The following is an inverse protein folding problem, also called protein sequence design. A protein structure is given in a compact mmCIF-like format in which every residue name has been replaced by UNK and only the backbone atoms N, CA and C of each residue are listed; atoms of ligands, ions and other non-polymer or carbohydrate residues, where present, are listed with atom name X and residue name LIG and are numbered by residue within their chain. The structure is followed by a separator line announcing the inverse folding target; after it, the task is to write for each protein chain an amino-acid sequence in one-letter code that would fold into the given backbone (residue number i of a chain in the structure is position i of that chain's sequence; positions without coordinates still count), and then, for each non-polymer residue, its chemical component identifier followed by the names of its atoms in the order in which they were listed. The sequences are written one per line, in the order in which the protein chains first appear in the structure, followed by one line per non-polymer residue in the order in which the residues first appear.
data_IF_590427336507
#
_entry.id   IF_590427336507
#
_cell.length_a   1.000
_cell.length_b   1.000
_cell.length_c   1.000
_cell.angle_alpha   90.00
_cell.angle_beta   90.00
_cell.angle_gamma   90.00
#
_symmetry.space_group_name_H-M   'P 1'
#
loop_
_entity.id
_entity.type
_entity.pdbx_description
1 polymer ?
#
# COMPACT_ATOMS: atom_id res chain seq x y z
N UNK A 1 15.68 -25.81 -7.00
CA UNK A 1 14.63 -26.37 -6.00
C UNK A 1 13.57 -25.72 -6.52
N UNK A 2 12.07 -26.56 -6.87
CA UNK A 2 11.04 -25.96 -7.51
C UNK A 2 10.56 -25.05 -6.74
N UNK A 3 9.99 -23.59 -7.22
CA UNK A 3 9.57 -22.65 -6.29
C UNK A 3 8.03 -23.21 -6.10
N UNK A 4 7.42 -23.13 -4.67
CA UNK A 4 5.89 -22.90 -4.71
C UNK A 4 5.80 -21.29 -4.07
N UNK A 5 4.48 -20.35 -4.80
CA UNK A 5 4.95 -19.34 -4.40
C UNK A 5 2.80 -19.44 -4.09
N UNK A 6 2.64 -18.73 -2.97
CA UNK A 6 1.21 -18.93 -2.65
C UNK A 6 0.91 -17.52 -2.38
N UNK A 7 -0.18 -16.78 -3.48
CA UNK A 7 -1.39 -15.96 -2.98
C UNK A 7 -2.29 -15.58 -2.05
N UNK A 8 -2.08 -15.18 -1.31
CA UNK A 8 -3.58 -15.24 -0.03
C UNK A 8 -4.02 -14.27 -0.36
N UNK A 9 -5.28 -13.77 -1.02
CA UNK A 9 -6.12 -12.88 -1.33
C UNK A 9 -5.96 -12.79 -2.87
N UNK A 10 -5.94 -13.66 -3.38
CA UNK A 10 -5.98 -14.16 -5.00
C UNK A 10 -7.17 -13.39 -5.55
N UNK A 11 -8.31 -13.09 -4.99
CA UNK A 11 -9.48 -12.49 -5.70
C UNK A 11 -9.02 -10.96 -5.59
N UNK A 12 -7.66 -10.19 -5.52
CA UNK A 12 -7.56 -8.98 -5.71
C UNK A 12 -7.45 -8.71 -7.21
N UNK A 13 -8.50 -7.85 -7.81
CA UNK A 13 -7.97 -7.19 -8.93
C UNK A 13 -6.88 -6.42 -9.16
N UNK A 14 -6.31 -6.00 -8.19
CA UNK A 14 -5.43 -4.57 -8.39
C UNK A 14 -4.05 -5.57 -8.25
N UNK A 15 -3.64 -6.66 -7.63
CA UNK A 15 -2.76 -7.16 -7.33
C UNK A 15 -1.88 -8.37 -8.44
N UNK A 16 -3.43 -9.64 -8.34
CA UNK A 16 -2.78 -10.64 -8.72
C UNK A 16 -3.11 -10.96 -10.35
N UNK A 17 -3.58 -9.75 -11.20
CA UNK A 17 -2.80 -10.05 -12.78
C UNK A 17 -1.41 -9.64 -12.82
N UNK A 18 -1.06 -8.48 -12.65
CA UNK A 18 0.20 -8.03 -12.44
C UNK A 18 1.58 -9.11 -11.69
N UNK A 19 1.24 -9.41 -10.45
CA UNK A 19 1.79 -10.40 -9.49
C UNK A 19 1.52 -12.04 -10.87
N UNK A 20 0.53 -12.40 -11.48
CA UNK A 20 1.22 -13.70 -12.21
C UNK A 20 2.19 -13.34 -13.26
N UNK A 21 1.65 -12.51 -13.74
CA UNK A 21 2.41 -11.90 -15.21
C UNK A 21 4.11 -11.70 -15.08
N UNK A 22 4.40 -11.05 -13.78
CA UNK A 22 5.82 -11.02 -13.23
C UNK A 22 6.06 -12.29 -12.92
N UNK A 23 5.57 -13.13 -12.28
CA UNK A 23 5.89 -14.73 -11.89
C UNK A 23 5.88 -15.50 -13.20
N UNK A 24 5.25 -15.16 -14.40
CA UNK A 24 5.63 -15.86 -15.80
C UNK A 24 6.80 -15.42 -16.49
N UNK A 25 7.30 -14.35 -16.24
CA UNK A 25 8.64 -13.29 -16.83
C UNK A 25 9.63 -14.77 -16.30
N UNK A 26 9.44 -15.28 -15.16
CA UNK A 26 10.74 -15.70 -14.72
C UNK A 26 10.86 -17.24 -15.10
N UNK A 27 11.69 -18.05 -15.55
CA UNK A 27 12.10 -19.33 -15.69
C UNK A 27 12.36 -19.85 -14.75
N UNK A 28 10.96 -20.09 -13.81
CA UNK A 28 11.53 -20.84 -12.51
C UNK A 28 10.63 -22.12 -12.71
N UNK A 29 11.12 -22.90 -12.21
CA UNK A 29 10.21 -24.44 -11.96
C UNK A 29 9.60 -24.27 -10.59
N UNK A 30 8.38 -24.14 -10.85
CA UNK A 30 7.67 -23.17 -10.13
C UNK A 30 6.13 -23.87 -10.00
N UNK A 31 5.49 -24.11 -8.69
CA UNK A 31 3.72 -24.04 -8.36
C UNK A 31 3.27 -22.76 -7.99
N UNK A 32 2.26 -22.92 -8.36
CA UNK A 32 1.22 -21.33 -8.47
C UNK A 32 0.14 -21.79 -7.05
N UNK A 33 0.15 -21.58 -5.80
CA UNK A 33 -1.19 -21.57 -4.89
C UNK A 33 -1.86 -20.03 -4.91
N UNK A 34 -3.11 -20.29 -5.21
CA UNK A 34 -3.94 -19.60 -5.12
C UNK A 34 -4.94 -19.57 -3.94
N UNK A 35 -4.94 -18.59 -3.18
CA UNK A 35 -6.27 -18.58 -1.94
C UNK A 35 -7.22 -17.40 -1.82
N UNK A 36 -8.22 -17.66 -1.69
CA UNK A 36 -9.05 -16.57 -1.10
C UNK A 36 -10.06 -17.10 -0.66
N UNK A 37 -10.94 -16.56 0.36
CA UNK A 37 -11.45 -16.74 1.04
C UNK A 37 -13.27 -17.00 0.26
N UNK A 38 -13.55 -16.20 -0.66
CA UNK A 38 -14.12 -15.88 -1.37
C UNK A 38 -14.21 -17.26 -2.98
N UNK A 39 -14.97 -17.71 -2.83
CA UNK A 39 -15.05 -19.01 -3.91
C UNK A 39 -15.26 -18.39 -5.11
N UNK A 40 -16.09 -17.36 -5.27
CA UNK A 40 -16.07 -16.83 -6.94
C UNK A 40 -14.81 -15.95 -7.16
N UNK A 41 -14.24 -15.50 -6.29
CA UNK A 41 -13.33 -14.21 -6.67
C UNK A 41 -12.19 -15.51 -6.59
N UNK A 42 -11.92 -16.27 -6.30
CA UNK A 42 -10.91 -17.03 -6.10
C UNK A 42 -10.63 -17.68 -7.88
N UNK A 43 -12.29 -18.23 -8.09
CA UNK A 43 -12.60 -19.11 -9.56
C UNK A 43 -12.08 -18.05 -11.00
N UNK A 44 -12.16 -16.88 -10.38
CA UNK A 44 -11.81 -15.86 -11.32
C UNK A 44 -10.58 -15.57 -11.37
N UNK A 45 -9.33 -15.41 -9.97
CA UNK A 45 -8.00 -15.47 -9.72
C UNK A 45 -7.26 -16.59 -11.07
N UNK A 46 -8.17 -17.84 -10.54
CA UNK A 46 -7.92 -19.45 -10.94
C UNK A 46 -7.68 -19.14 -12.55
N UNK A 47 -9.33 -18.69 -13.32
CA UNK A 47 -9.21 -18.96 -14.56
C UNK A 47 -8.30 -17.42 -15.18
N UNK A 48 -7.85 -16.67 -14.50
CA UNK A 48 -7.45 -15.42 -15.16
C UNK A 48 -5.77 -16.51 -15.00
N UNK A 49 -5.27 -16.91 -14.25
CA UNK A 49 -3.92 -17.19 -13.86
C UNK A 49 -3.72 -18.76 -14.93
N UNK A 50 -4.50 -19.43 -15.13
CA UNK A 50 -4.29 -20.56 -15.72
C UNK A 50 -4.41 -19.96 -17.36
N UNK A 51 -5.06 -18.96 -17.37
CA UNK A 51 -5.45 -18.25 -19.10
C UNK A 51 -3.67 -17.24 -19.86
N UNK A 52 -3.65 -17.28 -18.36
CA UNK A 52 -2.08 -16.22 -18.27
C UNK A 52 -0.71 -17.21 -19.13
N UNK A 53 -1.26 -18.23 -18.28
CA UNK A 53 0.01 -19.63 -18.26
C UNK A 53 0.09 -20.12 -19.59
N UNK A 54 -1.19 -20.63 -19.97
CA UNK A 54 -1.48 -20.85 -21.35
C UNK A 54 -0.85 -19.77 -22.67
N UNK A 55 -1.20 -18.88 -22.23
CA UNK A 55 -1.18 -17.84 -23.60
C UNK A 55 0.63 -17.20 -23.21
N UNK A 56 1.55 -17.60 -22.38
CA UNK A 56 3.20 -17.71 -22.70
C UNK A 56 3.48 -19.02 -22.56
N UNK A 57 2.25 -20.40 -22.79
CA UNK A 57 3.41 -21.48 -22.90
C UNK A 57 3.83 -21.83 -21.57
N UNK A 58 3.58 -21.94 -20.49
CA UNK A 58 4.53 -22.03 -19.25
C UNK A 58 4.34 -23.55 -18.89
N UNK A 59 5.11 -24.16 -18.27
CA UNK A 59 4.57 -25.12 -17.24
C UNK A 59 4.73 -24.64 -15.76
N UNK A 60 3.53 -24.25 -15.25
CA UNK A 60 3.04 -23.65 -13.98
C UNK A 60 1.95 -24.45 -14.02
N UNK A 61 1.99 -25.65 -12.30
CA UNK A 61 0.76 -25.91 -11.70
C UNK A 61 0.34 -24.81 -10.86
N UNK A 62 -0.96 -24.97 -10.74
CA UNK A 62 -2.19 -23.94 -9.98
C UNK A 62 -2.48 -24.83 -9.19
N UNK A 63 -2.45 -24.73 -7.99
CA UNK A 63 -3.48 -24.95 -7.26
C UNK A 63 -4.40 -23.92 -6.33
N UNK A 64 -5.70 -24.35 -6.04
CA UNK A 64 -6.67 -23.12 -5.58
C UNK A 64 -7.65 -23.74 -4.28
N UNK A 65 -7.29 -23.16 -3.47
CA UNK A 65 -9.04 -23.57 -1.95
C UNK A 65 -9.26 -22.23 -1.17
N UNK A 66 -9.73 -22.13 -0.90
CA UNK A 66 -10.60 -21.07 0.07
C UNK A 66 -10.05 -21.19 1.52
N UNK A 67 -9.61 -22.80 1.65
CA UNK A 67 -8.64 -22.73 2.64
C UNK A 67 -7.08 -22.93 2.42
N UNK A 68 -6.80 -21.87 2.91
CA UNK A 68 -5.07 -21.86 2.75
C UNK A 68 -4.12 -22.76 3.53
N UNK A 69 -4.98 -23.56 4.07
CA UNK A 69 -4.14 -24.35 5.20
C UNK A 69 -3.60 -25.68 3.85
N UNK A 70 -5.04 -26.16 2.93
CA UNK A 70 -4.43 -27.22 1.97
C UNK A 70 -3.19 -26.81 0.92
N UNK A 71 -3.15 -25.33 0.79
CA UNK A 71 -1.90 -24.80 0.25
C UNK A 71 -0.83 -24.36 0.39
N UNK A 72 -0.59 -24.06 1.38
CA UNK A 72 0.30 -23.54 2.26
C UNK A 72 1.71 -24.50 2.34
N UNK A 73 1.39 -26.12 2.81
CA UNK A 73 2.49 -26.84 2.52
C UNK A 73 3.50 -26.99 1.72
N UNK A 74 4.77 -26.72 2.34
CA UNK A 74 6.07 -26.48 1.34
C UNK A 74 5.89 -25.34 0.25
N UNK A 75 5.18 -24.10 0.98
CA UNK A 75 5.55 -23.08 0.09
C UNK A 75 7.14 -22.48 0.83
N UNK A 76 7.46 -21.39 -0.91
CA UNK A 76 8.70 -21.25 -0.60
C UNK A 76 9.11 -19.72 -0.42
N UNK A 77 7.51 -19.12 -0.97
CA UNK A 77 7.02 -17.94 -0.94
C UNK A 77 5.30 -17.61 -0.39
N UNK A 78 5.72 -16.95 0.50
CA UNK A 78 3.95 -16.41 0.69
C UNK A 78 3.44 -14.82 0.36
N UNK A 79 2.89 -14.55 -0.72
CA UNK A 79 2.60 -13.24 -0.89
C UNK A 79 0.88 -12.78 -0.64
N UNK A 80 1.02 -11.86 0.44
CA UNK A 80 -0.79 -11.24 0.95
C UNK A 80 -1.02 -10.38 0.71
N UNK A 81 -2.34 -10.42 -0.20
CA UNK A 81 -3.10 -9.10 -0.66
C UNK A 81 -4.35 -9.26 -0.60
N UNK A 82 -4.59 -9.54 1.08
CA UNK A 82 -5.78 -9.54 1.44
C UNK A 82 -6.18 -8.26 2.00
N UNK A 83 -7.57 -8.09 2.11
CA UNK A 83 -8.55 -6.79 2.04
C UNK A 83 -9.87 -7.22 2.57
N UNK A 84 -9.54 -7.24 4.05
CA UNK A 84 -10.84 -8.03 4.99
C UNK A 84 -11.80 -6.82 4.51
N UNK A 85 -13.21 -7.82 4.10
CA UNK A 85 -14.26 -7.18 4.27
C UNK A 85 -14.19 -6.37 2.80
N UNK A 86 -13.45 -5.93 1.87
CA UNK A 86 -13.22 -5.78 0.83
C UNK A 86 -13.92 -4.43 0.26
N UNK A 87 -13.87 -3.47 -0.67
CA UNK A 87 -14.69 -2.30 -1.05
C UNK A 87 -15.99 -1.70 -0.56
N UNK A 88 -16.52 -3.09 0.19
CA UNK A 88 -17.81 -2.32 1.30
C UNK A 88 -17.66 -2.10 2.09
N UNK A 89 -16.53 -2.81 3.04
CA UNK A 89 -16.02 -2.71 4.46
C UNK A 89 -15.58 -1.35 4.11
N UNK A 90 -14.88 -0.91 3.27
CA UNK A 90 -13.63 0.19 3.11
C UNK A 90 -14.25 1.20 3.01
N UNK A 91 -15.81 1.40 2.13
CA UNK A 91 -17.06 2.78 1.93
C UNK A 91 -17.09 3.10 3.48
N UNK A 92 -17.64 1.95 4.38
CA UNK A 92 -17.50 2.06 5.55
C UNK A 92 -16.54 3.30 5.99
N UNK A 93 -15.57 2.70 6.31
CA UNK A 93 -14.06 3.24 6.52
C UNK A 93 -14.66 4.85 6.39
N UNK A 94 -14.49 5.46 5.19
CA UNK A 94 -14.58 7.19 4.79
C UNK A 94 -15.92 7.01 4.68
N UNK A 95 -17.17 6.43 4.56
CA UNK A 95 -18.41 7.21 4.37
C UNK A 95 -18.69 7.74 5.87
N UNK A 96 -18.45 6.52 7.06
CA UNK A 96 -18.64 7.18 8.53
C UNK A 96 -17.98 8.33 8.80
N UNK A 97 -16.65 8.19 9.01
CA UNK A 97 -16.19 9.50 9.33
C UNK A 97 -16.53 11.20 8.46
N UNK A 98 -17.37 10.63 7.23
CA UNK A 98 -17.56 12.42 6.50
C UNK A 98 -18.98 12.53 7.09
N UNK A 99 -19.70 12.08 8.01
CA UNK A 99 -21.02 12.39 8.69
C UNK A 99 -20.46 13.61 9.77
N UNK A 100 -19.13 12.95 10.31
CA UNK A 100 -18.13 13.76 11.15
C UNK A 100 -17.27 14.95 10.84
N UNK A 101 -17.30 15.25 9.24
CA UNK A 101 -16.54 16.60 9.07
C UNK A 101 -15.42 16.41 8.90
N UNK A 102 -15.18 14.42 8.69
CA UNK A 102 -13.79 13.81 8.45
C UNK A 102 -13.74 13.50 6.91
N UNK A 103 -12.75 14.21 6.44
CA UNK A 103 -12.58 14.02 4.90
C UNK A 103 -11.46 12.99 4.74
N UNK A 104 -11.65 12.05 3.80
CA UNK A 104 -10.66 11.22 3.45
C UNK A 104 -10.57 10.46 2.10
N UNK A 105 -9.39 11.04 1.27
CA UNK A 105 -9.04 10.73 -0.10
C UNK A 105 -9.06 9.24 0.29
N UNK A 106 -8.30 8.33 0.77
CA UNK A 106 -8.17 7.02 0.72
C UNK A 106 -8.61 6.19 1.66
N UNK A 107 -8.28 6.81 3.22
CA UNK A 107 -8.51 6.09 4.22
C UNK A 107 -8.23 4.44 4.87
N UNK A 108 -7.36 4.28 3.65
CA UNK A 108 -6.67 2.88 4.41
C UNK A 108 -5.27 2.55 5.26
N UNK A 109 -4.53 3.15 5.27
CA UNK A 109 -3.59 3.15 5.99
C UNK A 109 -3.20 4.30 7.10
N UNK A 110 -4.02 5.56 7.42
CA UNK A 110 -4.09 6.69 8.54
C UNK A 110 -5.46 6.54 9.08
N UNK A 111 -5.90 8.19 9.70
CA UNK A 111 -6.64 8.80 9.53
C UNK A 111 -8.13 7.38 10.35
N UNK A 112 -9.64 7.67 10.57
CA UNK A 112 -10.21 6.89 11.18
C UNK A 112 -10.67 5.57 10.00
N UNK A 113 -10.42 6.32 9.04
CA UNK A 113 -10.73 5.03 8.30
C UNK A 113 -9.26 3.60 8.36
N UNK A 114 -8.26 4.53 7.91
CA UNK A 114 -7.15 3.59 8.31
C UNK A 114 -6.69 2.73 9.82
N UNK A 115 -7.86 3.51 10.95
CA UNK A 115 -7.58 2.89 12.11
C UNK A 115 -8.79 2.18 12.17
N UNK A 116 -9.79 2.05 11.82
CA UNK A 116 -10.50 1.36 11.39
C UNK A 116 -10.40 -0.14 10.69
N UNK A 117 -9.87 -0.25 9.91
CA UNK A 117 -9.36 -1.06 8.93
C UNK A 117 -8.26 -2.13 10.01
N UNK A 118 -7.09 -1.60 10.25
CA UNK A 118 -6.65 -1.95 11.42
C UNK A 118 -6.97 -2.88 11.68
N UNK A 119 -8.31 -2.86 12.62
CA UNK A 119 -9.31 -3.71 13.95
C UNK A 119 -9.07 -4.80 12.95
N UNK A 120 -9.87 -5.09 11.41
CA UNK A 120 -10.64 -6.01 11.13
C UNK A 120 -8.96 -6.85 10.38
N UNK A 121 -8.30 -6.09 9.48
CA UNK A 121 -6.81 -6.54 8.86
C UNK A 121 -6.25 -7.26 10.25
N UNK A 122 -5.57 -6.43 11.26
CA UNK A 122 -4.65 -7.66 12.21
C UNK A 122 -4.89 -9.04 13.00
N UNK A 123 -6.43 -9.00 13.41
CA UNK A 123 -6.57 -10.68 13.36
C UNK A 123 -6.46 -11.52 12.23
N UNK A 124 -7.10 -11.12 11.38
CA UNK A 124 -6.80 -11.98 10.08
C UNK A 124 -5.45 -12.60 9.67
N UNK A 125 -4.60 -11.45 9.50
CA UNK A 125 -3.22 -11.48 9.16
C UNK A 125 -2.29 -12.07 10.17
N UNK A 126 -2.48 -11.74 11.33
CA UNK A 126 -1.99 -12.45 12.90
C UNK A 126 -2.47 -14.58 12.29
N UNK A 127 -3.61 -14.70 11.70
CA UNK A 127 -3.96 -15.79 11.87
C UNK A 127 -3.39 -16.54 10.64
N UNK A 128 -2.86 -15.58 9.34
CA UNK A 128 -2.75 -16.33 8.03
C UNK A 128 -1.03 -16.50 8.74
N UNK A 129 -0.12 -15.63 9.76
CA UNK A 129 0.88 -15.76 10.02
C UNK A 129 1.21 -17.25 10.63
N UNK A 130 -0.04 -17.21 11.55
CA UNK A 130 0.45 -18.67 12.60
C UNK A 130 0.01 -20.08 11.57
N UNK A 131 -0.44 -19.36 10.27
CA UNK A 131 -0.71 -21.01 9.30
C UNK A 131 0.64 -20.78 8.53
N UNK A 132 1.11 -19.89 8.08
CA UNK A 132 2.37 -20.03 7.68
C UNK A 132 3.96 -20.48 8.54
N UNK A 133 3.81 -20.03 9.47
CA UNK A 133 4.83 -20.55 10.67
C UNK A 133 4.68 -21.76 10.88
N UNK A 134 3.53 -22.62 10.44
CA UNK A 134 3.29 -24.18 11.23
C UNK A 134 3.39 -25.22 9.75
N UNK A 135 2.70 -24.46 8.70
CA UNK A 135 2.92 -25.39 7.55
C UNK A 135 4.16 -24.77 6.35
N UNK A 136 4.97 -23.79 6.92
CA UNK A 136 5.95 -22.91 5.46
C UNK A 136 6.40 -22.36 6.30
N UNK A 137 7.45 -22.22 7.54
CA UNK A 137 8.19 -21.91 9.00
C UNK A 137 9.55 -21.16 7.85
N UNK A 138 10.31 -22.06 6.49
CA UNK A 138 10.77 -21.28 5.54
C UNK A 138 10.85 -20.86 4.59
N UNK A 139 9.21 -19.95 4.50
CA UNK A 139 9.00 -19.52 3.48
C UNK A 139 9.18 -17.56 3.69
N UNK A 140 9.61 -17.29 2.67
CA UNK A 140 9.42 -15.86 2.39
C UNK A 140 8.10 -15.22 2.75
N UNK A 141 7.79 -14.63 3.60
CA UNK A 141 6.51 -14.03 3.65
C UNK A 141 6.39 -12.38 3.35
N UNK A 142 5.84 -12.09 2.82
CA UNK A 142 5.22 -10.77 2.05
C UNK A 142 4.23 -10.10 2.65
N UNK A 143 3.41 -8.88 2.96
CA UNK A 143 2.74 -8.46 2.47
C UNK A 143 2.22 -7.13 2.08
N UNK A 144 1.24 -6.96 0.98
CA UNK A 144 0.95 -5.69 0.69
C UNK A 144 -0.61 -5.23 1.30
N UNK A 145 -1.04 -5.66 2.30
CA UNK A 145 -2.39 -5.10 3.10
C UNK A 145 -2.02 -4.03 3.67
N UNK A 146 -2.80 -3.00 3.21
CA UNK A 146 -2.96 -2.04 4.53
C UNK A 146 -4.33 -2.17 5.53
N UNK A 147 -3.65 -1.28 6.98
CA UNK A 147 -2.57 -0.33 6.98
C UNK A 147 -1.35 -1.16 6.76
N UNK A 148 -0.31 -0.56 6.15
CA UNK A 148 1.12 -1.70 6.11
C UNK A 148 1.86 -1.81 7.56
N UNK A 149 2.20 -0.43 8.45
CA UNK A 149 3.12 -0.87 9.35
C UNK A 149 2.51 -1.29 10.62
N UNK A 150 0.87 -1.21 11.14
CA UNK A 150 0.72 -1.87 11.87
C UNK A 150 0.12 -3.21 11.53
N UNK A 151 -0.06 -3.83 10.57
CA UNK A 151 0.00 -5.00 9.76
C UNK A 151 1.31 -5.93 10.08
N UNK A 152 2.00 -5.10 9.76
CA UNK A 152 3.40 -6.20 9.84
C UNK A 152 3.85 -6.07 11.46
N UNK A 153 4.00 -5.10 11.90
CA UNK A 153 3.93 -4.81 13.17
C UNK A 153 3.23 -5.67 14.37
N UNK A 154 2.14 -6.12 14.00
CA UNK A 154 1.06 -6.98 14.62
C UNK A 154 1.15 -8.12 14.35
N UNK A 155 2.10 -8.45 13.70
CA UNK A 155 2.18 -10.18 12.70
C UNK A 155 3.05 -10.29 13.64
N UNK A 156 3.99 -9.59 14.01
CA UNK A 156 5.98 -9.94 14.59
C UNK A 156 5.20 -9.59 16.22
N UNK A 157 4.24 -9.02 16.97
CA UNK A 157 4.26 -8.67 18.01
C UNK A 157 3.41 -10.04 18.29
N UNK A 158 2.59 -10.45 17.61
CA UNK A 158 1.39 -11.81 18.03
C UNK A 158 2.42 -13.10 17.38
N UNK A 159 3.19 -13.31 16.93
CA UNK A 159 3.76 -14.49 16.48
C UNK A 159 5.27 -14.74 15.98
N UNK A 160 5.98 -13.76 15.84
CA UNK A 160 7.51 -13.82 15.81
C UNK A 160 8.12 -13.80 14.50
N UNK A 161 6.72 -13.87 13.40
CA UNK A 161 6.95 -14.42 12.19
C UNK A 161 7.64 -12.98 11.52
N UNK A 162 8.57 -13.28 10.59
CA UNK A 162 9.34 -12.48 9.61
C UNK A 162 8.80 -11.90 8.61
N UNK A 163 7.38 -10.88 8.80
CA UNK A 163 6.70 -10.59 7.43
C UNK A 163 7.79 -9.11 7.03
N UNK A 164 8.06 -9.38 5.91
CA UNK A 164 8.54 -8.13 5.34
C UNK A 164 7.11 -7.15 4.68
N UNK A 165 6.83 -6.05 4.70
CA UNK A 165 5.66 -5.40 3.99
C UNK A 165 6.35 -4.45 2.72
N UNK A 166 5.84 -4.31 1.42
CA UNK A 166 5.81 -4.00 0.17
C UNK A 166 4.66 -2.79 -0.35
N UNK A 167 5.70 -1.82 -0.73
CA UNK A 167 4.87 -1.09 -1.34
C UNK A 167 5.34 -0.71 -2.32
N UNK A 168 4.45 -0.32 -3.87
CA UNK A 168 5.19 0.29 -4.97
C UNK A 168 5.30 1.42 -4.88
N UNK A 169 4.91 2.50 -4.24
CA UNK A 169 5.15 4.24 -3.90
C UNK A 169 6.46 4.48 -4.16
N UNK A 170 7.13 4.10 -3.36
CA UNK A 170 8.65 4.84 -3.46
C UNK A 170 9.57 4.38 -4.73
N UNK A 171 9.10 3.18 -5.40
CA UNK A 171 9.62 2.63 -6.47
C UNK A 171 8.80 3.71 -7.67
N UNK A 172 7.44 3.93 -7.30
CA UNK A 172 6.69 4.97 -8.41
C UNK A 172 6.93 6.15 -8.58
N UNK A 173 7.35 6.66 -7.80
CA UNK A 173 7.59 7.96 -7.44
C UNK A 173 9.13 8.39 -7.76
N UNK A 174 9.91 7.72 -7.89
CA UNK A 174 11.28 7.57 -8.06
C UNK A 174 11.54 7.31 -9.68
N UNK A 175 10.50 6.80 -10.59
CA UNK A 175 10.28 6.88 -11.50
C UNK A 175 9.54 8.66 -12.13
N UNK A 176 8.90 9.42 -11.16
CA UNK A 176 8.24 10.12 -11.20
C UNK A 176 8.91 11.61 -11.40
N UNK A 177 10.06 11.03 -10.42
CA UNK A 177 10.92 12.34 -10.21
C UNK A 177 12.16 12.38 -11.15
N UNK A 178 12.32 11.32 -11.80
CA UNK A 178 13.54 10.69 -12.64
C UNK A 178 12.98 11.47 -13.86
N UNK A 179 11.56 11.57 -14.15
CA UNK A 179 10.57 11.80 -15.64
C UNK A 179 11.00 13.37 -14.89
N UNK A 180 10.96 14.00 -14.08
CA UNK A 180 10.47 15.38 -14.01
C UNK A 180 11.89 16.22 -13.65
N UNK A 181 13.18 15.26 -13.36
CA UNK A 181 14.45 15.71 -13.54
C UNK A 181 14.88 15.67 -15.42
N UNK A 182 14.05 14.74 -16.03
CA UNK A 182 14.07 14.55 -17.60
C UNK A 182 15.49 14.13 -17.79
N UNK A 183 15.50 12.88 -16.77
CA UNK A 183 17.00 11.89 -16.41
C UNK A 183 16.24 10.47 -16.87
N UNK A 184 17.10 9.60 -17.55
CA UNK A 184 17.32 8.02 -17.45
C UNK A 184 16.70 7.68 -16.02
N UNK A 185 15.90 6.51 -15.59
CA UNK A 185 16.30 5.79 -14.93
C UNK A 185 17.24 5.30 -13.70
N UNK A 186 18.19 5.02 -14.53
CA UNK A 186 19.54 4.27 -14.42
C UNK A 186 20.21 5.27 -14.09
N UNK A 187 20.08 6.44 -14.30
CA UNK A 187 21.02 7.53 -14.03
C UNK A 187 20.65 7.62 -12.84
N UNK A 188 19.41 8.04 -12.32
CA UNK A 188 18.81 8.42 -11.15
C UNK A 188 19.09 7.15 -9.79
N UNK A 189 19.53 8.00 -8.30
CA UNK A 189 19.46 6.93 -7.07
C UNK A 189 19.55 7.96 -6.55
N UNK A 190 18.64 7.31 -5.49
CA UNK A 190 17.81 7.91 -4.44
C UNK A 190 17.71 6.79 -2.80
N UNK A 191 17.35 7.93 -1.79
CA UNK A 191 17.46 6.92 -0.53
C UNK A 191 16.14 7.55 -0.11
N UNK A 192 14.88 6.59 0.55
CA UNK A 192 14.13 7.54 0.66
C UNK A 192 13.66 6.13 2.20
N UNK A 193 12.71 7.25 3.74
CA UNK A 193 13.01 6.35 4.38
C UNK A 193 11.54 7.20 5.37
N UNK A 194 10.80 6.69 5.90
CA UNK A 194 9.86 7.07 6.76
C UNK A 194 8.91 5.64 7.32
N UNK A 195 7.75 6.40 6.97
CA UNK A 195 6.78 5.46 7.22
C UNK A 195 5.68 4.76 6.04
N UNK A 196 5.37 3.89 5.79
CA UNK A 196 4.98 3.72 4.54
C UNK A 196 3.77 4.47 4.33
N UNK A 197 3.76 5.10 2.99
CA UNK A 197 2.59 6.10 2.57
C UNK A 197 3.25 7.65 3.05
N UNK A 198 4.11 7.73 4.25
CA UNK A 198 4.78 8.73 4.27
C UNK A 198 6.50 8.75 4.29
N UNK A 199 6.64 8.12 3.81
CA UNK A 199 8.78 7.70 3.26
C UNK A 199 8.58 8.99 2.42
N UNK A 200 9.98 9.69 3.16
CA UNK A 200 10.86 10.69 2.19
C UNK A 200 11.73 10.58 1.52
N UNK A 201 12.05 11.38 0.65
CA UNK A 201 13.05 11.04 -0.51
C UNK A 201 14.05 11.93 0.17
N UNK A 202 15.18 11.35 1.07
CA UNK A 202 16.28 12.31 1.96
C UNK A 202 16.78 12.59 1.29
N UNK A 203 17.51 11.62 -0.23
CA UNK A 203 18.48 11.95 -0.89
C UNK A 203 17.78 11.43 -2.19
N UNK A 204 18.45 12.56 -3.18
CA UNK A 204 18.15 11.83 -4.60
C UNK A 204 19.63 12.76 -5.36
N UNK A 205 20.11 11.74 -6.32
CA UNK A 205 21.26 12.03 -6.89
C UNK A 205 20.79 11.77 -9.14
N UNK A 206 21.72 12.10 -9.68
CA UNK A 206 21.62 11.84 -10.75
C UNK A 206 23.10 12.35 -11.55
N UNK A 207 23.69 10.75 -12.08
CA UNK A 207 24.86 10.33 -11.68
C UNK A 207 26.21 10.47 -11.03
N UNK A 208 25.46 10.27 -10.01
CA UNK A 208 25.72 10.74 -8.57
C UNK A 208 25.86 11.91 -7.95
N UNK A 209 25.57 13.06 -8.48
CA UNK A 209 25.45 14.48 -7.98
C UNK A 209 24.30 14.57 -6.94
N UNK A 210 24.20 15.26 -6.22
CA UNK A 210 23.28 15.90 -5.36
C UNK A 210 21.92 16.68 -6.45
N UNK A 211 20.93 15.96 -6.64
CA UNK A 211 19.63 16.78 -7.54
C UNK A 211 18.51 17.12 -6.61
N UNK A 212 18.91 17.45 -4.87
CA UNK A 212 17.31 18.15 -4.64
C UNK A 212 17.47 19.30 -4.89
N UNK A 213 18.41 20.24 -4.93
CA UNK A 213 18.36 21.75 -6.06
C UNK A 213 17.60 21.62 -7.14
N UNK A 214 17.72 20.82 -8.51
CA UNK A 214 17.58 20.86 -9.37
C UNK A 214 15.54 20.21 -9.09
N UNK A 215 15.16 19.44 -8.33
CA UNK A 215 14.14 19.24 -7.85
C UNK A 215 13.38 20.14 -7.23
N UNK A 216 14.01 20.93 -6.06
CA UNK A 216 13.63 22.40 -5.81
C UNK A 216 13.38 23.36 -7.18
N UNK A 217 13.96 23.59 -7.93
CA UNK A 217 13.33 24.41 -8.62
C UNK A 217 12.12 23.57 -9.66
N UNK A 218 12.09 22.37 -10.16
CA UNK A 218 10.89 21.87 -10.42
C UNK A 218 9.54 21.70 -9.63
N UNK A 219 9.86 21.88 -8.17
CA UNK A 219 8.98 22.46 -6.96
C UNK A 219 8.71 23.85 -7.39
N UNK A 220 9.38 24.56 -7.87
CA UNK A 220 8.87 25.92 -7.93
C UNK A 220 7.89 26.32 -9.19
N UNK A 221 8.51 25.39 -10.10
CA UNK A 221 7.78 25.75 -11.63
C UNK A 221 6.49 25.40 -11.19
N UNK A 222 6.11 23.96 -10.72
CA UNK A 222 5.06 22.96 -10.48
C UNK A 222 3.93 24.02 -10.10
N UNK A 223 4.16 24.61 -8.61
CA UNK A 223 3.82 25.56 -7.88
C UNK A 223 2.59 26.63 -8.31
N UNK A 224 3.77 26.89 -9.63
CA UNK A 224 3.04 28.65 -10.60
C UNK A 224 2.30 28.01 -11.49
N UNK A 225 2.58 27.01 -12.56
CA UNK A 225 1.77 25.94 -12.99
C UNK A 225 0.26 25.25 -12.49
N UNK A 226 0.37 25.44 -10.88
CA UNK A 226 -0.91 24.61 -10.58
C UNK A 226 -2.13 25.13 -10.38
N UNK A 227 -2.45 26.89 -10.46
CA UNK A 227 -3.50 27.20 -10.31
C UNK A 227 -4.48 27.16 -11.61
N UNK A 228 -3.34 27.47 -12.41
CA UNK A 228 -3.62 27.34 -13.92
C UNK A 228 -4.48 25.72 -14.39
N UNK A 229 -3.87 25.27 -13.97
CA UNK A 229 -3.83 23.80 -14.36
C UNK A 229 -5.31 23.36 -13.54
N UNK A 230 -5.87 23.57 -12.12
CA UNK A 230 -6.63 23.80 -11.37
C UNK A 230 -7.81 24.23 -12.06
N UNK A 231 -7.53 25.49 -12.68
CA UNK A 231 -8.75 26.19 -13.45
C UNK A 231 -9.32 25.43 -14.53
N UNK A 232 -8.54 24.95 -15.45
CA UNK A 232 -8.61 24.14 -16.71
C UNK A 232 -9.16 22.60 -16.22
N UNK A 233 -8.71 22.42 -14.87
CA UNK A 233 -9.61 20.62 -14.71
C UNK A 233 -10.80 21.04 -14.30
N UNK A 234 -11.25 22.09 -13.75
CA UNK A 234 -12.16 22.07 -13.53
C UNK A 234 -13.44 22.53 -15.27
N UNK A 235 -12.98 23.31 -15.97
CA UNK A 235 -13.31 23.18 -17.39
C UNK A 235 -13.80 21.57 -18.29
N UNK A 236 -12.78 20.78 -17.88
CA UNK A 236 -12.68 19.49 -18.46
C UNK A 236 -13.45 18.69 -17.58
N UNK A 237 -13.98 18.83 -16.77
CA UNK A 237 -14.78 18.20 -15.62
C UNK A 237 -15.88 18.17 -16.05
N UNK A 238 -16.45 19.14 -16.13
CA UNK A 238 -17.72 19.77 -16.94
C UNK A 238 -18.24 19.37 -18.32
N UNK A 239 -16.86 18.93 -19.04
CA UNK A 239 -17.22 18.84 -20.60
C UNK A 239 -17.25 17.23 -20.54
N UNK A 240 -16.33 16.46 -19.97
CA UNK A 240 -15.97 15.20 -19.88
C UNK A 240 -17.41 14.49 -19.16
N UNK A 241 -18.10 14.78 -18.26
CA UNK A 241 -18.95 13.47 -17.60
C UNK A 241 -18.35 12.56 -16.74
N UNK A 242 -16.68 12.32 -17.12
CA UNK A 242 -16.11 11.16 -16.13
C UNK A 242 -14.59 11.85 -16.23
N UNK A 243 -14.12 11.48 -14.73
CA UNK A 243 -12.73 11.87 -14.88
C UNK A 243 -11.36 10.48 -15.34
N UNK A 244 -11.04 11.01 -15.76
CA UNK A 244 -9.61 10.20 -16.46
C UNK A 244 -8.21 10.77 -15.79
N UNK A 245 -7.64 9.55 -15.70
CA UNK A 245 -6.41 9.75 -14.64
C UNK A 245 -5.35 11.27 -15.31
N UNK A 246 -5.68 11.11 -16.37
CA UNK A 246 -5.07 12.58 -16.92
C UNK A 246 -5.52 13.96 -16.29
N UNK A 247 -6.94 13.67 -16.00
CA UNK A 247 -7.53 15.09 -15.74
C UNK A 247 -7.61 14.97 -14.49
N UNK A 248 -7.09 14.16 -13.12
CA UNK A 248 -6.79 13.76 -11.65
C UNK A 248 -6.37 14.51 -11.28
N UNK A 249 -6.53 15.07 -10.10
CA UNK A 249 -5.09 15.93 -9.18
C UNK A 249 -3.69 14.89 -9.43
N UNK A 250 -3.97 13.72 -9.53
CA UNK A 250 -3.01 12.72 -8.80
C UNK A 250 -1.70 13.03 -9.63
N UNK A 251 -1.89 13.79 -10.86
CA UNK A 251 -0.37 13.96 -11.57
C UNK A 251 0.11 15.22 -11.38
N UNK A 252 -0.38 15.97 -10.57
CA UNK A 252 -0.11 17.49 -10.03
C UNK A 252 1.52 17.32 -8.49
N UNK A 253 0.21 16.83 -7.57
CA UNK A 253 0.92 16.27 -6.31
C UNK A 253 1.28 17.93 -5.54
N UNK A 254 0.72 18.92 -5.93
CA UNK A 254 0.90 20.52 -5.62
C UNK A 254 1.77 20.33 -4.07
N UNK A 255 0.40 19.69 -2.99
CA UNK A 255 0.95 19.42 -1.52
C UNK A 255 2.80 18.92 -1.64
N UNK A 256 2.88 17.66 -1.66
CA UNK A 256 4.01 17.15 -2.23
C UNK A 256 4.84 18.24 -2.38
N UNK A 257 5.14 19.07 -3.31
CA UNK A 257 6.20 20.04 -4.26
C UNK A 257 6.06 21.07 -3.04
N UNK A 258 5.00 21.51 -2.23
CA UNK A 258 5.08 22.19 -1.48
C UNK A 258 5.84 21.72 0.03
N UNK A 259 5.57 20.44 0.16
CA UNK A 259 6.54 19.65 1.43
C UNK A 259 8.06 19.57 1.03
N UNK A 260 8.37 19.26 -0.32
CA UNK A 260 9.56 19.66 -0.61
C UNK A 260 10.29 20.72 -0.31
N UNK A 261 10.13 22.03 -0.91
CA UNK A 261 10.51 23.11 -0.41
C UNK A 261 10.68 23.27 0.64
N UNK A 262 9.70 22.73 1.52
CA UNK A 262 10.46 23.31 3.13
C UNK A 262 10.91 22.31 4.21
N UNK A 263 10.98 21.14 3.90
CA UNK A 263 11.86 19.72 4.35
C UNK A 263 13.42 19.64 3.69
N UNK A 264 13.05 19.87 2.29
CA UNK A 264 14.46 19.61 1.33
C UNK A 264 14.12 18.06 1.39
N UNK A 265 12.92 17.33 0.91
CA UNK A 265 12.84 16.60 1.00
C UNK A 265 11.42 15.92 0.18
N UNK A 266 11.64 14.92 -0.71
CA UNK A 266 10.06 14.46 -1.16
C UNK A 266 8.91 13.95 -0.57
N UNK A 267 7.68 13.54 -0.32
CA UNK A 267 6.71 12.50 0.08
C UNK A 267 6.90 11.09 -1.03
N UNK A 268 7.62 10.11 -0.43
CA UNK A 268 7.38 8.82 -1.49
C UNK A 268 5.34 8.27 -1.73
N UNK A 269 4.69 9.15 -1.91
CA UNK A 269 3.49 8.83 -2.27
C UNK A 269 2.84 9.91 -3.03
N UNK A 270 1.78 9.93 -3.78
CA UNK A 270 0.61 10.73 -4.09
C UNK A 270 -0.08 11.97 -3.05
N UNK A 271 -0.07 13.14 -3.22
CA UNK A 271 -1.10 14.29 -2.32
C UNK A 271 -1.99 13.55 -1.80
N UNK A 272 -2.96 12.77 -2.58
CA UNK A 272 -3.81 11.69 -2.00
C UNK A 272 -3.78 11.17 -0.75
N UNK A 273 -2.75 10.55 -0.42
CA UNK A 273 -2.30 9.69 0.77
C UNK A 273 -1.53 10.44 1.91
N UNK A 274 -0.65 11.53 0.86
CA UNK A 274 0.21 12.22 1.81
C UNK A 274 -0.59 13.63 2.37
N UNK A 275 -1.49 13.46 2.01
CA UNK A 275 -2.64 14.96 2.67
C UNK A 275 -2.81 14.16 3.95
N UNK A 276 -3.44 12.70 4.05
CA UNK A 276 -3.86 12.17 5.55
C UNK A 276 -3.11 12.24 6.53
N UNK A 277 -1.82 12.48 6.39
CA UNK A 277 -0.95 12.48 7.26
C UNK A 277 -0.43 13.88 7.82
N UNK A 278 -1.67 14.69 7.46
CA UNK A 278 -1.53 16.03 7.58
C UNK A 278 -2.77 16.86 8.00
N UNK A 279 -3.86 15.79 8.46
CA UNK A 279 -5.42 15.87 8.86
C UNK A 279 -5.67 17.61 9.23
N UNK A 280 -5.07 18.16 10.27
CA UNK A 280 -5.00 19.44 10.35
C UNK A 280 -4.98 20.43 9.03
N UNK A 281 -4.31 20.51 8.20
CA UNK A 281 -3.95 21.23 7.42
C UNK A 281 -5.80 21.72 7.00
N UNK A 282 -5.86 20.35 5.99
CA UNK A 282 -7.08 19.68 5.36
C UNK A 282 -8.56 19.45 6.27
N UNK A 283 -8.67 19.82 7.24
CA UNK A 283 -9.99 19.68 8.20
C UNK A 283 -11.26 20.53 7.60
N UNK A 284 -11.14 21.14 7.07
CA UNK A 284 -11.91 21.83 6.35
C UNK A 284 -12.79 21.83 5.18
N UNK A 285 -13.86 22.15 4.75
CA UNK A 285 -14.46 21.91 3.38
C UNK A 285 -13.62 22.66 2.44
N UNK A 286 -13.46 22.74 1.06
CA UNK A 286 -12.43 23.21 0.20
C UNK A 286 -11.25 23.87 0.81
N UNK A 287 -10.76 23.12 1.90
CA UNK A 287 -9.42 23.37 2.01
C UNK A 287 -8.01 22.77 0.89
N UNK A 288 -8.36 21.96 0.32
CA UNK A 288 -7.70 21.68 -0.76
C UNK A 288 -7.60 22.17 -1.78
N UNK A 289 -6.81 23.62 -1.80
CA UNK A 289 -6.96 24.15 -3.00
C UNK A 289 -8.03 24.58 -4.20
N UNK A 290 -9.39 24.86 -2.60
CA UNK A 290 -10.98 25.33 -2.65
C UNK A 290 -11.74 24.08 -3.47
N UNK A 291 -10.77 22.45 -3.36
CA UNK A 291 -11.86 21.67 -3.35
C UNK A 291 -11.75 20.60 -1.86
N UNK A 292 -12.55 19.71 -1.68
CA UNK A 292 -13.17 19.04 -0.10
C UNK A 292 -12.13 17.51 -0.58
N UNK A 293 -11.48 17.39 0.25
CA UNK A 293 -10.55 16.28 -0.07
C UNK A 293 -11.37 14.93 -0.15
N UNK A 294 -11.15 13.66 -0.90
CA UNK A 294 -12.46 12.72 -0.83
C UNK A 294 -13.57 12.79 -1.72
N UNK A 295 -14.02 13.73 -1.80
CA UNK A 295 -15.64 14.52 -2.05
C UNK A 295 -15.43 15.13 -3.74
N UNK A 296 -14.74 16.05 -3.93
CA UNK A 296 -14.38 16.91 -5.26
C UNK A 296 -12.93 16.88 -5.60
N UNK A 297 -12.18 16.82 -4.69
CA UNK A 297 -10.83 16.45 -4.91
C UNK A 297 -10.04 14.79 -4.58
N UNK A 298 -9.86 14.52 -5.50
CA UNK A 298 -9.09 12.56 -5.24
C UNK A 298 -10.31 11.83 -4.25
N UNK A 299 -11.66 11.92 -5.22
CA UNK A 299 -12.75 11.51 -5.14
C UNK A 299 -13.16 10.19 -4.91
N UNK A 300 -13.89 9.78 -3.42
CA UNK A 300 -12.77 8.33 -3.26
C UNK A 300 -14.33 7.12 -4.13
N UNK A 301 -15.30 7.91 -4.11
CA UNK A 301 -16.85 6.84 -4.69
C UNK A 301 -15.55 6.73 -6.21
N UNK A 302 -14.83 7.39 -7.08
CA UNK A 302 -14.07 7.17 -8.08
C UNK A 302 -13.27 5.90 -7.46
N UNK A 303 -12.73 6.26 -6.93
CA UNK A 303 -11.73 4.79 -6.62
C UNK A 303 -12.04 3.56 -6.14
N UNK A 304 -13.63 3.42 -5.46
CA UNK A 304 -14.43 2.41 -5.94
C UNK A 304 -14.96 2.16 -6.86
N UNK A 305 -15.48 2.62 -7.52
CA UNK A 305 -16.03 2.65 -8.80
C UNK A 305 -15.10 2.00 -9.71
N UNK A 306 -13.87 1.85 -9.85
CA UNK A 306 -12.52 1.86 -10.40
C UNK A 306 -12.28 0.42 -10.00
N UNK A 307 -12.31 -0.01 -9.19
CA UNK A 307 -12.45 -1.14 -8.36
C UNK A 307 -13.28 -1.84 -8.48
N UNK A 308 -14.36 -1.68 -8.94
CA UNK A 308 -15.63 -2.58 -9.15
C UNK A 308 -15.64 -2.94 -10.61
N UNK A 309 -15.21 -2.01 -11.23
CA UNK A 309 -14.84 -2.08 -12.99
C UNK A 309 -13.75 -2.91 -13.21
N UNK A 310 -13.09 -2.62 -12.43
CA UNK A 310 -11.38 -3.38 -12.85
C UNK A 310 -11.75 -4.92 -12.53
N UNK A 311 -12.35 -5.18 -11.02
CA UNK A 311 -12.29 -6.76 -11.12
C UNK A 311 -13.74 -6.77 -11.98
N UNK A 312 -14.56 -6.52 -12.67
CA UNK A 312 -15.70 -7.29 -13.54
C UNK A 312 -15.29 -7.57 -14.92
N UNK A 313 -13.91 -6.77 -15.31
CA UNK A 313 -13.38 -6.93 -16.31
C UNK A 313 -12.04 -7.86 -16.25
N UNK A 314 -11.53 -8.00 -15.06
CA UNK A 314 -10.97 -9.15 -14.98
C UNK A 314 -11.63 -10.55 -14.83
N UNK A 315 -13.18 -10.58 -14.11
CA UNK A 315 -13.86 -11.86 -14.28
C UNK A 315 -14.71 -11.99 -15.92
N UNK A 316 -14.72 -11.00 -16.32
CA UNK A 316 -15.05 -11.47 -17.59
C UNK A 316 -14.36 -12.25 -18.58
N UNK A 317 -12.57 -11.42 -18.80
CA UNK A 317 -11.66 -11.86 -19.16
C UNK A 317 -11.34 -13.71 -18.98
N UNK A 318 -11.64 -13.77 -17.27
CA UNK A 318 -11.06 -14.85 -16.61
C UNK A 318 -12.15 -16.01 -16.96
N UNK A 319 -12.94 -15.51 -16.82
CA UNK A 319 -14.13 -17.19 -17.24
C UNK A 319 -15.13 -17.11 -19.12
N UNK A 320 -14.16 -15.87 -19.63
CA UNK A 320 -14.87 -16.29 -20.99
C UNK A 320 -13.78 -17.64 -21.82
N UNK A 321 -14.66 -17.98 -22.37
CA UNK A 321 -13.82 -19.29 -23.53
C UNK A 321 -13.19 -18.89 -24.40
N UNK A 322 -13.34 -17.45 -24.64
CA UNK A 322 -12.31 -16.99 -25.56
C UNK A 322 -10.60 -16.51 -25.31
N UNK A 323 -9.70 -16.93 -25.88
CA UNK A 323 -8.04 -16.38 -25.21
C UNK A 323 -8.44 -15.11 -24.96
N UNK A 324 -6.85 -14.76 -24.50
CA UNK A 324 -6.77 -13.66 -23.79
C UNK A 324 -6.38 -12.89 -25.09
N UNK A 325 -6.68 -11.61 -24.75
CA UNK A 325 -6.48 -10.59 -26.01
C UNK A 325 -5.03 -10.70 -26.39
N UNK A 326 -4.45 -10.00 -27.62
CA UNK A 326 -2.80 -9.88 -27.38
C UNK A 326 -1.89 -8.80 -27.06
N UNK A 327 -3.48 -8.00 -26.77
CA UNK A 327 -2.73 -6.69 -25.47
C UNK A 327 -2.46 -6.74 -24.24
N UNK A 328 -2.93 -7.92 -23.88
CA UNK A 328 -3.46 -7.84 -22.63
C UNK A 328 -2.17 -7.97 -21.52
N UNK A 329 -1.32 -8.73 -21.90
CA UNK A 329 0.07 -8.14 -21.61
C UNK A 329 0.69 -7.22 -20.74
N UNK A 330 0.46 -6.25 -22.38
CA UNK A 330 1.00 -4.51 -22.46
C UNK A 330 -0.33 -4.23 -21.67
N UNK A 331 -1.90 -4.27 -21.46
CA UNK A 331 -2.08 -3.67 -20.34
C UNK A 331 -1.84 -3.86 -18.82
N UNK A 332 -0.98 -5.20 -19.00
CA UNK A 332 -0.89 -5.01 -17.51
C UNK A 332 0.68 -4.67 -16.85
N UNK A 333 1.10 -3.81 -18.03
CA UNK A 333 2.42 -3.48 -18.34
C UNK A 333 2.85 -1.98 -17.02
N UNK A 334 3.78 -2.68 -16.05
CA UNK A 334 4.47 -1.70 -15.22
C UNK A 334 4.15 -1.76 -14.06
N UNK A 335 3.03 -1.88 -13.34
CA UNK A 335 2.65 -1.99 -11.64
C UNK A 335 3.55 -3.25 -11.56
N UNK A 336 4.81 -3.10 -11.81
CA UNK A 336 6.07 -3.91 -11.21
C UNK A 336 5.91 -3.99 -9.33
N UNK A 337 5.42 -5.31 -9.50
CA UNK A 337 5.13 -5.77 -7.92
C UNK A 337 6.81 -6.14 -7.42
N UNK A 338 7.68 -5.56 -6.85
CA UNK A 338 8.98 -5.76 -6.67
C UNK A 338 9.38 -7.04 -6.13
N UNK A 339 8.13 -7.74 -5.38
CA UNK A 339 8.65 -8.75 -4.83
C UNK A 339 8.90 -10.06 -5.83
N UNK A 340 9.01 -10.58 -6.65
CA UNK A 340 9.47 -11.44 -8.01
C UNK A 340 10.71 -10.75 -7.97
N UNK A 341 11.14 -9.75 -8.16
CA UNK A 341 12.82 -9.44 -8.13
C UNK A 341 13.35 -9.78 -7.21
N UNK A 342 12.11 -9.28 -5.73
CA UNK A 342 12.87 -9.21 -4.40
C UNK A 342 13.28 -10.86 -4.48
N UNK A 343 12.49 -11.96 -4.30
CA UNK A 343 12.60 -13.51 -4.27
C UNK A 343 13.76 -13.99 -5.53
N UNK A 344 13.82 -13.56 -6.91
CA UNK A 344 14.84 -13.55 -7.58
C UNK A 344 16.62 -13.33 -6.81
N UNK A 345 16.49 -12.41 -6.43
CA UNK A 345 17.48 -11.58 -5.75
C UNK A 345 18.26 -12.32 -4.62
N UNK A 346 16.63 -12.88 -3.97
CA UNK A 346 17.51 -13.95 -2.81
C UNK A 346 17.80 -14.93 -3.29
N UNK A 347 17.14 -15.45 -4.42
CA UNK A 347 17.58 -16.74 -4.58
C UNK A 347 18.99 -17.00 -5.43
N UNK A 348 19.12 -16.29 -6.08
CA UNK A 348 20.80 -15.97 -6.51
C UNK A 348 21.69 -15.08 -5.37
N UNK A 349 21.37 -14.67 -4.55
CA UNK A 349 21.85 -14.13 -3.57
C UNK A 349 22.62 -12.88 -4.49
N UNK A 350 21.69 -12.09 -5.38
CA UNK A 350 22.29 -10.95 -5.85
C UNK A 350 22.64 -9.70 -5.38
N UNK A 351 21.88 -9.58 -4.11
CA UNK A 351 22.28 -8.66 -3.29
C UNK A 351 21.53 -7.06 -3.24
N UNK A 352 20.42 -7.44 -3.99
CA UNK A 352 20.06 -5.91 -5.11
C UNK A 352 19.46 -5.13 -3.81
N UNK A 353 19.16 -3.88 -4.43
CA UNK A 353 18.33 -3.00 -2.84
C UNK A 353 17.38 -2.43 -3.06
N UNK A 354 15.80 -2.93 -2.27
CA UNK A 354 14.87 -2.29 -2.61
C UNK A 354 13.94 -1.60 -1.45
N UNK A 355 12.92 -0.97 -1.40
CA UNK A 355 11.96 -0.40 -0.09
C UNK A 355 11.24 -1.68 0.36
N UNK A 356 11.60 -1.64 1.15
CA UNK A 356 10.70 -2.86 2.45
C UNK A 356 10.20 -1.80 3.57
N UNK A 357 9.44 -2.60 3.77
CA UNK A 357 8.33 -2.50 5.30
C UNK A 357 9.36 -2.90 6.52
N UNK A 358 10.37 -2.98 7.09
CA UNK A 358 10.53 -3.97 8.27
C UNK A 358 10.65 -3.15 9.80
N UNK A 359 10.98 -3.76 10.87
CA UNK A 359 11.27 -3.56 12.16
C UNK A 359 12.59 -2.54 11.94
N UNK A 360 12.54 -1.54 12.98
CA UNK A 360 14.10 -0.95 13.18
C UNK A 360 14.47 -1.28 13.82
N UNK A 361 15.89 -1.67 13.76
CA UNK A 361 16.86 -2.23 14.58
C UNK A 361 18.41 -1.29 14.28
N UNK A 362 17.75 -0.35 14.40
CA UNK A 362 18.94 0.75 14.41
C UNK A 362 19.27 1.59 13.07
N UNK A 363 18.52 0.86 12.07
CA UNK A 363 18.99 1.31 10.82
C UNK A 363 18.75 3.16 10.59
N UNK A 364 17.52 3.48 11.41
CA UNK A 364 17.29 4.68 11.76
C UNK A 364 17.22 5.18 13.06
N UNK A 365 18.79 5.80 13.65
CA UNK A 365 18.99 5.65 14.75
C UNK A 365 18.14 6.73 15.76
N UNK A 366 17.45 7.77 15.09
CA UNK A 366 16.18 8.67 15.96
C UNK A 366 15.33 8.19 15.74
N UNK A 367 14.89 6.71 15.39
CA UNK A 367 13.55 6.86 15.12
C UNK A 367 12.62 5.21 16.37
N UNK A 368 12.47 4.86 16.65
CA UNK A 368 11.76 4.00 17.92
C UNK A 368 12.14 2.55 17.59
N UNK A 369 13.46 1.85 18.54
CA UNK A 369 12.99 -0.12 17.64
C UNK A 369 12.08 -0.21 17.78
N UNK A 370 12.02 -1.14 16.98
CA UNK A 370 11.06 -2.33 16.59
C UNK A 370 9.90 -1.05 15.94
N UNK A 371 9.79 0.19 15.34
CA UNK A 371 9.06 0.37 14.64
C UNK A 371 8.87 -0.11 13.09
N UNK A 372 8.25 -0.13 12.99
CA UNK A 372 7.91 -0.24 11.08
C UNK A 372 8.56 0.83 10.13
N UNK A 373 9.34 0.84 9.77
CA UNK A 373 9.74 1.86 8.65
C UNK A 373 9.90 0.76 7.45
N UNK A 374 9.37 2.03 6.67
CA UNK A 374 9.62 1.77 4.94
C UNK A 374 11.22 2.36 4.44
N UNK A 375 12.26 1.40 4.34
CA UNK A 375 13.37 2.33 4.43
C UNK A 375 14.34 1.34 2.96
N UNK A 376 15.23 1.34 2.62
CA UNK A 376 16.50 0.89 1.87
C UNK A 376 16.83 -0.78 2.42
N UNK A 377 16.45 -1.73 1.60
CA UNK A 377 17.10 -3.12 2.56
C UNK A 377 17.44 -3.56 1.24
N UNK A 378 18.71 -4.79 1.54
CA UNK A 378 19.45 -5.58 0.94
C UNK A 378 18.55 -7.00 0.66
N UNK A 379 18.67 -7.23 -0.64
CA UNK A 379 18.24 -9.11 -0.76
C UNK A 379 18.83 -9.72 -1.30
N UNK A 380 19.24 -10.64 -0.35
CA UNK A 380 20.53 -11.56 -0.51
C UNK A 380 20.41 -12.55 -0.36
N UNK A 381 20.87 -14.01 0.18
CA UNK A 381 20.68 -15.04 -0.03
C UNK A 381 20.11 -15.75 1.78
N UNK A 382 20.23 -14.95 2.85
CA UNK A 382 19.71 -14.62 3.71
C UNK A 382 18.45 -14.01 4.05
N UNK A 383 18.07 -13.57 3.36
CA UNK A 383 16.62 -12.66 3.01
C UNK A 383 16.90 -10.82 3.06
N UNK A 384 15.93 -10.49 3.47
CA UNK A 384 15.62 -9.38 3.29
C UNK A 384 16.71 -8.42 4.79
N UNK A 385 17.45 -7.90 4.54
CA UNK A 385 18.26 -6.98 5.45
C UNK A 385 18.23 -5.70 5.21
N UNK A 386 17.81 -4.55 6.30
CA UNK A 386 17.52 -3.20 6.27
C UNK A 386 19.39 -2.69 6.02
N UNK A 387 19.31 -1.19 5.23
CA UNK A 387 20.96 -0.58 5.43
C UNK A 387 20.54 0.54 6.04
N UNK A 388 22.40 0.30 6.74
CA UNK A 388 21.61 1.56 7.58
C UNK A 388 21.74 2.89 6.98
N UNK A 389 20.82 4.03 7.79
CA UNK A 389 20.76 5.06 7.46
C UNK A 389 21.20 6.34 8.23
N UNK A 390 21.62 7.45 7.94
CA UNK A 390 22.06 8.76 8.50
C UNK A 390 20.71 8.76 9.37
N UNK A 391 20.89 9.48 10.85
CA UNK A 391 19.74 10.46 11.68
C UNK A 391 18.67 10.99 10.59
N UNK A 392 17.39 11.03 10.29
CA UNK A 392 16.54 11.82 9.84
C UNK A 392 16.70 12.93 10.41
N UNK A 393 16.48 14.00 9.48
CA UNK A 393 16.01 15.44 10.44
C UNK A 393 14.93 15.72 11.38
N UNK A 394 15.05 16.85 12.67
CA UNK A 394 14.07 16.68 13.66
C UNK A 394 12.80 16.87 12.90
N UNK A 395 12.61 17.69 11.76
CA UNK A 395 11.49 18.15 10.98
C UNK A 395 10.76 17.00 10.46
N UNK A 396 11.36 16.00 9.66
CA UNK A 396 10.93 14.90 9.00
C UNK A 396 10.65 13.98 9.87
N UNK A 397 11.46 13.75 11.55
CA UNK A 397 11.30 12.70 12.69
C UNK A 397 9.78 13.43 13.36
N UNK A 398 9.65 14.99 13.54
CA UNK A 398 8.71 15.37 13.55
C UNK A 398 7.37 14.65 13.09
N UNK A 399 6.86 14.94 11.35
CA UNK A 399 6.07 14.45 11.01
C UNK A 399 5.55 13.33 11.09
N UNK A 400 6.62 12.00 11.55
CA UNK A 400 6.26 10.98 12.17
C UNK A 400 6.14 10.22 13.15
N UNK A 401 6.35 10.91 14.36
CA UNK A 401 6.83 11.04 15.58
C UNK A 401 5.10 10.47 16.15
N UNK A 402 4.05 11.02 16.08
CA UNK A 402 2.26 10.47 16.52
C UNK A 402 2.42 9.68 15.84
N UNK A 403 2.49 9.02 14.62
CA UNK A 403 2.38 8.09 13.49
C UNK A 403 2.97 6.28 14.58
N UNK A 404 3.74 6.64 14.78
CA UNK A 404 4.42 5.59 15.09
C UNK A 404 3.68 5.42 16.36
N UNK A 405 3.82 5.89 17.25
CA UNK A 405 2.46 5.89 19.02
C UNK A 405 1.48 5.68 18.04
N UNK A 406 0.75 5.77 16.99
CA UNK A 406 -0.69 5.83 16.45
C UNK A 406 -0.50 4.16 16.40
N UNK A 407 0.49 4.01 15.58
CA UNK A 407 1.11 2.25 15.37
C UNK A 407 0.68 1.41 16.55
N UNK A 408 1.60 1.67 18.01
CA UNK A 408 1.29 0.53 18.81
C UNK A 408 -0.22 0.82 19.15
N UNK A 409 -0.70 1.77 19.34
CA UNK A 409 -2.04 1.98 20.06
C UNK A 409 -3.15 0.97 19.30
N UNK A 410 -2.93 1.68 17.72
CA UNK A 410 -4.01 0.60 17.33
C UNK A 410 -3.71 -0.85 17.18
N UNK A 411 -2.33 -1.66 16.78
CA UNK A 411 -2.32 -2.62 17.23
C UNK A 411 -2.61 -3.51 18.54
N UNK A 412 -2.32 -2.85 19.69
CA UNK A 412 -3.08 -2.86 20.67
C UNK A 412 -4.52 -2.98 20.85
N UNK A 413 -5.21 -2.18 20.44
CA UNK A 413 -6.36 -2.00 20.39
C UNK A 413 -7.09 -3.55 19.33
N UNK A 414 -6.72 -3.92 18.37
CA UNK A 414 -6.97 -4.83 17.36
C UNK A 414 -6.46 -6.17 18.25
N UNK A 415 -5.59 -6.17 18.99
CA UNK A 415 -4.88 -7.55 19.54
C UNK A 415 -5.79 -7.55 20.48
N UNK A 416 -6.41 -6.69 21.65
CA UNK A 416 -6.98 -7.13 22.80
C UNK A 416 -8.73 -6.96 22.66
N UNK A 417 -8.75 -6.42 21.65
CA UNK A 417 -10.41 -5.99 21.46
C UNK A 417 -10.55 -4.79 21.87
N UNK A 418 -10.02 -3.80 22.47
CA UNK A 418 -10.01 -2.64 23.40
C UNK A 418 -10.56 -1.75 23.00
N UNK A 419 -12.15 -0.99 23.04
CA UNK A 419 -12.82 -0.15 23.07
C UNK A 419 -11.65 1.40 23.19
N UNK A 420 -11.26 1.41 24.27
CA UNK A 420 -10.98 2.22 24.81
C UNK A 420 -9.14 3.10 24.23
N UNK A 421 -9.11 1.45 23.66
CA UNK A 421 -7.34 2.00 22.78
C UNK A 421 -8.07 2.46 21.18
N UNK A 422 -8.75 1.72 20.87
CA UNK A 422 -9.12 2.41 19.14
C UNK A 422 -9.61 3.88 19.31
N UNK A 423 -10.35 4.34 20.68
CA UNK A 423 -10.49 5.44 20.88
C UNK A 423 -9.53 6.62 20.71
N UNK A 424 -8.30 6.03 21.27
CA UNK A 424 -7.09 6.48 21.95
C UNK A 424 -6.55 6.49 20.42
N UNK A 425 -6.68 5.54 19.80
CA UNK A 425 -5.84 5.74 18.21
C UNK A 425 -6.63 6.79 17.37
N UNK A 426 -8.13 6.97 17.31
CA UNK A 426 -8.82 8.13 16.56
C UNK A 426 -8.05 9.41 17.20
N UNK A 427 -7.88 9.65 18.50
CA UNK A 427 -7.15 10.79 18.79
C UNK A 427 -6.14 11.31 18.74
N UNK A 428 -5.02 10.44 18.65
CA UNK A 428 -3.58 10.42 18.18
C UNK A 428 -3.82 10.55 16.86
N UNK A 429 -4.54 9.96 15.90
CA UNK A 429 -4.83 10.19 14.42
C UNK A 429 -4.52 12.36 13.95
N UNK A 430 -5.37 12.60 15.09
CA UNK A 430 -5.38 14.12 14.73
C UNK A 430 -6.79 14.28 14.16
N UNK A 431 -7.25 13.99 13.72
CA UNK A 431 -8.48 14.36 12.81
C UNK A 431 -9.78 14.63 13.28
N UNK A 432 -9.80 14.23 14.74
CA UNK A 432 -10.83 14.32 15.35
C UNK A 432 -10.68 15.30 16.46
N UNK A 433 -11.95 16.62 16.76
CA UNK A 433 -11.64 17.74 17.56
C UNK A 433 -12.09 17.63 18.92
N UNK A 434 -12.54 16.76 19.21
CA UNK A 434 -13.25 16.33 20.90
C UNK A 434 -13.87 14.72 20.88
N UNK A 435 -13.12 14.65 22.38
CA UNK A 435 -13.18 13.06 22.50
C UNK A 435 -14.52 12.59 22.72
N UNK A 436 -15.33 13.44 22.75
CA UNK A 436 -17.37 13.13 22.31
C UNK A 436 -17.55 12.22 20.84
N UNK A 437 -16.40 13.20 20.07
CA UNK A 437 -16.49 13.24 18.48
C UNK A 437 -15.89 11.68 18.47
N UNK A 438 -14.65 11.52 18.79
CA UNK A 438 -13.80 10.59 19.05
C UNK A 438 -14.34 8.77 19.80
N UNK A 439 -15.27 9.07 20.98
CA UNK A 439 -15.64 8.14 21.32
C UNK A 439 -17.38 7.85 20.45
N UNK A 440 -17.52 8.73 19.82
CA UNK A 440 -19.04 8.35 19.02
C UNK A 440 -18.74 7.73 17.72
N UNK A 441 -17.57 8.32 16.84
CA UNK A 441 -17.25 7.93 15.89
C UNK A 441 -16.41 6.56 15.61
N UNK A 442 -16.03 6.37 16.81
CA UNK A 442 -15.08 4.67 16.98
C UNK A 442 -16.31 4.06 17.49
N UNK A 443 -17.58 4.29 17.99
CA UNK A 443 -18.68 3.29 18.41
C UNK A 443 -19.28 3.11 17.23
N UNK A 444 -19.76 3.90 16.25
CA UNK A 444 -20.35 3.67 14.90
C UNK A 444 -19.43 2.82 14.06
N UNK A 445 -18.30 3.10 13.74
CA UNK A 445 -17.31 2.76 12.88
C UNK A 445 -17.51 0.97 13.92
N UNK A 446 -17.35 0.64 14.94
CA UNK A 446 -17.18 -0.84 15.51
C UNK A 446 -18.51 -2.04 15.53
N UNK A 447 -19.34 -0.55 15.53
CA UNK A 447 -20.98 -1.23 14.79
C UNK A 447 -20.91 -1.25 13.64
N UNK A 448 -20.43 -0.49 12.72
CA UNK A 448 -20.52 -0.68 11.31
C UNK A 448 -19.71 -2.24 10.88
N UNK A 449 -18.64 -2.09 11.29
CA UNK A 449 -17.63 -3.41 11.07
C UNK A 449 -17.69 -4.36 11.75
N UNK A 450 -18.71 -4.94 12.98
CA UNK A 450 -18.72 -5.55 13.95
C UNK A 450 -18.55 -7.04 13.39
N UNK A 451 -19.45 -7.74 12.17
CA UNK A 451 -18.93 -8.43 11.38
C UNK A 451 -17.87 -9.14 11.12
N UNK A 452 -16.63 -8.48 10.90
CA UNK A 452 -15.68 -8.71 11.06
C UNK A 452 -14.56 -8.37 12.79
N UNK A 453 -14.92 -8.00 13.28
CA UNK A 453 -14.48 -7.87 14.46
C UNK A 453 -15.03 -8.79 15.44
N UNK A 454 -14.49 -10.23 15.65
CA UNK A 454 -15.14 -11.19 16.65
C UNK A 454 -14.35 -10.47 17.93
N UNK A 455 -13.06 -10.07 17.82
CA UNK A 455 -12.43 -9.74 19.33
C UNK A 455 -13.24 -8.38 20.08
N UNK A 456 -13.78 -8.08 19.27
CA UNK A 456 -14.87 -6.70 20.42
C UNK A 456 -15.97 -7.42 20.54
N UNK A 457 -16.57 -8.84 20.23
CA UNK A 457 -17.49 -9.63 20.93
C UNK A 457 -17.43 -10.21 22.13
N UNK A 458 -17.49 -9.15 23.35
CA UNK A 458 -17.35 -9.56 24.44
C UNK A 458 -18.91 -9.38 25.29
#
# INVERSE_FOLDING_TARGET
MTEKVVLIGAGSASFTRGLVADLLQRNWDMELGLVDIDADALAVAEGLARKLIEAKKATIKVTASTDRREVLKGATAVICTVGVGGRRAWEQDVFIPRKYGIFQPVGDSVMPGGTSRALRMIPAMVAVAKDVLDLAPNALFFNYGNPMPPVCRAIRKATGAKVTGLCHGVSHVAHELAGHLGVDFDRFRYTAVGVNHMTWFTEVRVDGADAMPQLRKVAEKKLVEFPKAVANLGKKFAEAGTATWESSLDSYNPFSWQLTLLFNAYPACSDRHVTEFFPRLFAKEKSFYGQTLGVDGYRFEDTIAWGDKGFEEMRAVALSKDPLPADYFGRSGGEHEQVVDIIDSIRRDAGRVYSANMPNRGQVPNLPDGAILESPAVAEASGMKPIAQPPMSPGLVGTLATRLAWVETVVDAALEGSRDKFVQALLLDGSVESMDQAAKLGDELLAAQAGYLPQFKK
#
